data_IF_467254760296
#
_entry.id   IF_467254760296
#
_cell.length_a   1.000
_cell.length_b   1.000
_cell.length_c   1.000
_cell.angle_alpha   90.00
_cell.angle_beta   90.00
_cell.angle_gamma   90.00
#
_symmetry.space_group_name_H-M   'P 1'
#
loop_
_entity.id
_entity.type
_entity.pdbx_description
1 polymer ?
#
# COMPACT_ATOMS: atom_id res chain seq x y z
N UNK A 1 25.75 2.94 -4.02
CA UNK A 1 24.33 2.06 -4.93
C UNK A 1 23.75 1.64 -3.55
N UNK A 2 22.95 2.20 -2.54
CA UNK A 2 22.52 1.93 -1.52
C UNK A 2 21.14 2.07 -0.62
N UNK A 3 20.20 2.47 -1.61
CA UNK A 3 18.83 3.67 -1.48
C UNK A 3 17.55 2.26 -1.19
N UNK A 4 17.72 0.94 -2.04
CA UNK A 4 16.48 0.07 -2.07
C UNK A 4 16.49 -0.38 -0.88
N UNK A 5 17.31 -1.36 -0.56
CA UNK A 5 16.97 -2.30 1.03
C UNK A 5 16.64 -1.56 2.19
N UNK A 6 16.85 -0.51 2.05
CA UNK A 6 16.98 0.37 3.36
C UNK A 6 14.78 0.89 3.17
N UNK A 7 14.38 1.16 2.18
CA UNK A 7 12.71 1.10 2.38
C UNK A 7 11.92 0.30 2.25
N UNK A 8 12.83 -1.04 1.15
CA UNK A 8 11.49 -1.93 1.61
C UNK A 8 11.71 -2.96 3.08
N UNK A 9 12.72 -2.39 3.62
CA UNK A 9 12.50 -2.74 5.04
C UNK A 9 11.60 -2.04 5.90
N UNK A 10 11.42 -0.64 5.80
CA UNK A 10 10.89 -0.11 6.22
C UNK A 10 9.17 0.29 5.98
N UNK A 11 8.92 0.00 4.51
CA UNK A 11 8.04 -0.77 4.24
C UNK A 11 7.35 -2.10 4.69
N UNK A 12 8.05 -2.88 5.18
CA UNK A 12 7.52 -4.19 5.41
C UNK A 12 7.24 -4.17 7.23
N UNK A 13 8.14 -3.47 7.63
CA UNK A 13 7.50 -3.13 9.39
C UNK A 13 6.54 -2.25 9.02
N UNK A 14 6.10 -1.39 7.98
CA UNK A 14 4.65 -0.24 8.45
C UNK A 14 3.52 -2.07 7.85
N UNK A 15 3.82 -2.54 7.40
CA UNK A 15 2.71 -3.58 6.69
C UNK A 15 2.63 -4.64 7.82
N UNK A 16 3.64 -4.75 8.90
CA UNK A 16 3.77 -5.67 9.90
C UNK A 16 2.91 -5.13 11.20
N UNK A 17 3.24 -4.14 11.48
CA UNK A 17 2.44 -3.22 12.50
C UNK A 17 1.31 -2.50 12.13
N UNK A 18 0.98 -2.68 11.13
CA UNK A 18 -0.51 -2.04 10.49
C UNK A 18 -1.55 -3.33 10.82
N UNK A 19 -1.18 -4.79 10.10
CA UNK A 19 -1.70 -6.06 9.94
C UNK A 19 -1.90 -6.45 11.71
N UNK A 20 -0.98 -6.23 12.56
CA UNK A 20 -0.81 -7.24 13.53
C UNK A 20 -1.75 -6.11 15.19
N UNK A 21 -1.08 -5.09 14.66
CA UNK A 21 -1.15 -3.61 16.26
C UNK A 21 -2.61 -3.51 15.59
N UNK A 22 -2.65 -2.18 14.24
CA UNK A 22 -4.11 -1.45 14.07
C UNK A 22 -5.17 -2.49 13.94
N UNK A 23 -5.20 -3.85 12.93
CA UNK A 23 -6.43 -4.53 13.19
C UNK A 23 -6.96 -5.07 15.01
N UNK A 24 -6.74 -5.23 15.46
CA UNK A 24 -6.95 -4.55 16.83
C UNK A 24 -7.57 -3.98 17.71
N UNK A 25 -7.24 -2.86 17.34
CA UNK A 25 -7.97 -1.99 17.46
C UNK A 25 -8.76 -1.28 17.03
N UNK A 26 -8.75 -1.44 15.52
CA UNK A 26 -9.72 -1.65 14.44
C UNK A 26 -11.42 -2.33 14.76
N UNK A 27 -10.98 -3.70 15.40
CA UNK A 27 -12.11 -4.19 15.31
C UNK A 27 -12.69 -4.34 17.07
N UNK A 28 -11.85 -3.55 17.64
CA UNK A 28 -12.47 -3.05 18.94
C UNK A 28 -13.37 -1.62 18.84
N UNK A 29 -12.84 -0.51 17.98
CA UNK A 29 -13.71 0.23 17.80
C UNK A 29 -15.04 0.34 17.03
N UNK A 30 -14.91 -0.27 16.06
CA UNK A 30 -16.32 -1.18 15.15
C UNK A 30 -17.19 -1.63 16.23
N UNK A 31 -16.45 -2.57 17.13
CA UNK A 31 -17.50 -2.82 18.44
C UNK A 31 -18.24 -1.62 19.10
N UNK A 32 -17.31 -0.86 19.56
CA UNK A 32 -18.04 0.17 20.25
C UNK A 32 -18.84 1.05 19.00
N UNK A 33 -18.74 1.48 17.90
CA UNK A 33 -19.77 2.07 16.76
C UNK A 33 -21.06 0.84 16.99
N UNK A 34 -21.01 0.14 16.90
CA UNK A 34 -22.01 -0.65 16.80
C UNK A 34 -22.92 -1.14 17.75
N UNK A 35 -22.36 -1.45 18.72
CA UNK A 35 -22.84 -1.74 20.04
C UNK A 35 -23.18 -0.38 21.00
N UNK A 36 -22.18 0.40 21.34
CA UNK A 36 -22.20 1.67 22.26
C UNK A 36 -23.00 3.42 21.34
N UNK A 37 -23.17 2.96 19.97
CA UNK A 37 -23.14 3.97 19.33
C UNK A 37 -22.38 4.97 19.16
N UNK A 38 -21.09 4.84 19.61
CA UNK A 38 -20.07 5.77 19.28
C UNK A 38 -20.27 6.48 17.93
N UNK A 39 -19.92 7.70 17.98
CA UNK A 39 -19.99 8.48 16.24
C UNK A 39 -19.12 9.28 16.44
N UNK A 40 -18.23 8.31 15.10
CA UNK A 40 -16.81 8.87 14.60
C UNK A 40 -16.58 10.43 14.29
N UNK A 41 -17.56 10.82 13.68
CA UNK A 41 -18.35 12.94 13.13
C UNK A 41 -18.20 13.16 14.83
N UNK A 42 -18.09 12.66 15.91
CA UNK A 42 -19.06 13.62 16.82
C UNK A 42 -17.59 14.04 17.56
N UNK A 43 -17.16 15.15 17.60
CA UNK A 43 -15.99 15.45 18.71
C UNK A 43 -16.05 15.47 19.67
N UNK A 44 -16.84 14.96 20.60
CA UNK A 44 -17.04 14.84 21.73
C UNK A 44 -16.82 13.42 22.30
N UNK A 45 -17.60 12.63 21.45
CA UNK A 45 -17.07 10.52 21.46
C UNK A 45 -15.40 10.69 20.86
N UNK A 46 -14.82 11.76 19.99
CA UNK A 46 -13.45 11.64 19.55
C UNK A 46 -12.58 11.88 20.70
N UNK A 47 -13.07 12.85 21.68
CA UNK A 47 -12.31 13.37 22.96
C UNK A 47 -12.34 12.65 24.31
N UNK A 48 -13.13 11.38 24.36
CA UNK A 48 -13.48 10.85 25.03
C UNK A 48 -12.86 9.57 24.24
N UNK A 49 -12.26 9.30 23.27
CA UNK A 49 -11.34 7.79 22.95
C UNK A 49 -10.33 8.12 22.96
N UNK A 50 -10.00 9.45 22.98
CA UNK A 50 -8.44 9.74 22.86
C UNK A 50 -8.35 9.80 24.79
N UNK A 51 -9.01 10.71 25.26
CA UNK A 51 -9.09 10.25 26.97
C UNK A 51 -8.58 9.16 27.36
N UNK A 52 -9.62 8.22 26.94
CA UNK A 52 -9.52 6.62 27.83
C UNK A 52 -8.58 5.54 27.26
N UNK A 53 -8.08 5.58 26.21
CA UNK A 53 -7.71 4.79 25.12
C UNK A 53 -5.97 4.99 24.80
N UNK A 54 -5.95 6.48 23.89
CA UNK A 54 -5.09 7.00 23.85
C UNK A 54 -3.42 6.26 24.73
N UNK A 55 -3.37 6.47 25.90
CA UNK A 55 -2.20 5.90 26.22
C UNK A 55 -2.46 4.64 26.20
N UNK A 56 -3.21 3.42 26.47
CA UNK A 56 -3.35 2.20 26.15
C UNK A 56 -2.58 1.90 24.51
N UNK A 57 -3.29 2.28 23.47
CA UNK A 57 -2.58 2.73 22.32
C UNK A 57 -1.13 2.95 22.41
N UNK A 58 -1.33 3.91 22.57
CA UNK A 58 0.38 4.26 22.55
C UNK A 58 1.18 2.82 23.78
N UNK A 59 0.80 2.63 24.61
CA UNK A 59 1.52 0.87 25.23
C UNK A 59 1.68 0.07 24.15
N UNK A 60 0.27 -0.47 23.62
CA UNK A 60 0.64 -1.39 22.79
C UNK A 60 1.94 -1.37 21.60
N UNK A 61 1.56 0.09 21.11
CA UNK A 61 2.04 0.00 20.11
C UNK A 61 3.53 0.11 20.32
N UNK A 62 4.46 0.45 21.76
CA UNK A 62 5.65 0.52 22.31
C UNK A 62 6.10 -1.04 22.46
N UNK A 63 5.38 -1.91 22.92
CA UNK A 63 5.12 -2.89 23.01
C UNK A 63 5.60 -3.56 22.15
N UNK A 64 4.80 -3.63 20.83
CA UNK A 64 4.66 -3.97 18.96
C UNK A 64 6.17 -3.91 18.63
N UNK A 65 7.08 -2.62 19.13
CA UNK A 65 7.98 -2.18 19.35
C UNK A 65 8.98 -2.93 19.34
N UNK A 66 8.76 -3.28 20.61
CA UNK A 66 10.12 -4.72 21.50
C UNK A 66 10.10 -5.76 20.90
N UNK A 67 8.86 -5.91 20.52
CA UNK A 67 9.00 -7.86 19.95
C UNK A 67 9.28 -7.76 18.64
N UNK A 68 9.63 -6.81 17.66
CA UNK A 68 10.45 -6.33 16.25
C UNK A 68 11.86 -6.49 16.76
N UNK A 69 12.18 -5.59 17.51
CA UNK A 69 13.54 -5.49 17.91
C UNK A 69 14.33 -6.71 18.19
N UNK A 70 13.89 -7.29 19.27
CA UNK A 70 14.25 -8.83 19.57
C UNK A 70 13.85 -9.77 18.69
N UNK A 71 12.72 -9.81 17.77
CA UNK A 71 12.80 -10.41 16.78
C UNK A 71 14.06 -10.08 15.76
N UNK A 72 14.43 -9.26 15.01
CA UNK A 72 15.45 -8.86 14.25
C UNK A 72 16.88 -9.17 14.80
N UNK A 73 16.80 -8.79 16.36
CA UNK A 73 18.56 -9.10 16.49
C UNK A 73 18.58 -10.59 16.99
N UNK A 74 17.47 -11.71 17.30
CA UNK A 74 17.41 -13.27 17.18
C UNK A 74 17.52 -13.46 15.61
N UNK A 75 17.20 -12.83 14.50
CA UNK A 75 17.37 -13.51 13.03
C UNK A 75 18.73 -13.10 12.79
N UNK A 76 19.42 -11.92 13.18
CA UNK A 76 20.97 -11.09 12.92
C UNK A 76 21.43 -12.30 13.69
N UNK A 77 21.42 -12.48 14.73
CA UNK A 77 21.85 -13.44 15.70
C UNK A 77 22.11 -15.40 15.16
N UNK A 78 20.86 -15.68 14.82
CA UNK A 78 20.49 -16.76 13.71
C UNK A 78 20.68 -17.26 12.44
N UNK A 79 21.13 -16.02 11.33
CA UNK A 79 21.65 -16.34 9.90
C UNK A 79 23.19 -17.23 10.39
N UNK A 80 22.53 -18.52 9.78
CA UNK A 80 23.94 -19.18 9.33
C UNK A 80 24.00 -18.40 8.03
N UNK A 81 25.83 -18.76 7.72
CA UNK A 81 26.65 -18.50 6.35
C UNK A 81 25.32 -19.19 5.31
N UNK A 82 24.89 -20.04 5.38
CA UNK A 82 24.50 -20.83 4.39
C UNK A 82 23.08 -20.54 4.17
N UNK A 83 22.04 -19.66 5.09
CA UNK A 83 20.74 -19.29 4.58
C UNK A 83 20.98 -17.92 3.52
N UNK A 84 22.16 -16.77 3.67
CA UNK A 84 22.80 -15.92 3.12
C UNK A 84 22.68 -16.35 1.90
N UNK A 85 23.24 -17.92 1.01
CA UNK A 85 23.74 -18.73 -0.33
C UNK A 85 22.36 -19.13 -0.73
N UNK A 86 21.48 -19.50 0.15
CA UNK A 86 19.75 -19.84 -0.16
C UNK A 86 19.15 -18.56 -0.99
N UNK A 87 19.38 -17.59 -0.05
CA UNK A 87 18.53 -16.13 -0.71
C UNK A 87 19.24 -15.69 -1.77
N UNK A 88 20.17 -15.60 -1.76
CA UNK A 88 20.77 -15.44 -3.19
C UNK A 88 20.40 -16.33 -4.37
N UNK A 89 20.76 -17.77 -4.13
CA UNK A 89 20.55 -18.67 -5.12
C UNK A 89 18.84 -18.58 -5.44
N UNK A 90 17.80 -18.07 -4.99
CA UNK A 90 16.45 -17.85 -5.34
C UNK A 90 16.33 -16.68 -5.96
N UNK A 91 17.39 -15.26 -5.73
CA UNK A 91 17.36 -14.36 -6.17
C UNK A 91 18.15 -14.68 -7.97
N UNK A 92 18.77 -15.56 -7.78
CA UNK A 92 19.46 -15.68 -9.30
C UNK A 92 18.53 -16.22 -10.23
N UNK A 93 17.18 -16.55 -10.20
CA UNK A 93 16.62 -16.91 -11.10
C UNK A 93 15.57 -15.86 -11.76
N UNK A 94 15.13 -14.61 -10.88
CA UNK A 94 14.64 -13.34 -11.50
C UNK A 94 15.68 -12.62 -12.11
N UNK A 95 16.87 -12.81 -11.99
CA UNK A 95 18.50 -12.06 -12.57
C UNK A 95 18.39 -12.23 -14.39
N UNK A 96 17.88 -13.50 -14.84
CA UNK A 96 17.94 -14.04 -16.32
C UNK A 96 16.36 -13.42 -17.07
N UNK A 97 15.94 -12.79 -16.66
CA UNK A 97 14.85 -12.48 -17.94
C UNK A 97 15.71 -11.49 -18.47
N UNK A 98 15.14 -11.26 -19.81
CA UNK A 98 15.96 -10.34 -20.57
C UNK A 98 14.97 -8.89 -20.27
N UNK A 99 15.71 -7.91 -20.28
CA UNK A 99 14.87 -6.74 -19.75
C UNK A 99 14.22 -6.19 -20.66
N UNK A 100 12.47 -5.88 -19.84
CA UNK A 100 11.39 -6.17 -20.88
C UNK A 100 11.57 -4.65 -21.40
N UNK A 101 11.31 -4.12 -21.93
CA UNK A 101 11.36 -2.74 -23.00
C UNK A 101 10.17 -2.12 -22.29
N UNK A 102 10.31 -1.34 -21.31
CA UNK A 102 9.73 -0.57 -20.52
C UNK A 102 9.55 0.69 -21.28
N UNK A 103 8.24 0.97 -21.09
CA UNK A 103 8.01 2.58 -22.44
C UNK A 103 8.97 4.03 -21.36
N UNK A 104 9.23 4.57 -22.20
CA UNK A 104 9.74 5.52 -22.21
C UNK A 104 9.63 6.41 -20.89
N UNK A 105 10.07 7.06 -19.90
CA UNK A 105 9.53 7.95 -19.19
C UNK A 105 9.40 9.23 -19.29
N UNK A 106 9.61 9.68 -20.53
CA UNK A 106 9.38 11.08 -21.72
C UNK A 106 8.06 10.76 -21.61
N UNK A 107 7.02 11.85 -20.74
CA UNK A 107 5.77 12.64 -21.26
C UNK A 107 5.82 12.29 -23.05
N UNK A 108 4.62 11.71 -23.55
CA UNK A 108 4.44 11.60 -24.51
C UNK A 108 3.91 12.82 -25.44
N UNK A 109 3.60 14.05 -24.76
CA UNK A 109 3.35 15.10 -25.13
C UNK A 109 4.13 16.46 -25.60
N UNK A 110 4.43 16.53 -26.59
CA UNK A 110 5.32 17.59 -26.66
C UNK A 110 5.60 19.14 -26.00
N UNK A 111 4.70 19.54 -25.13
CA UNK A 111 4.27 20.66 -24.58
C UNK A 111 3.46 20.57 -23.70
N UNK A 112 3.31 21.51 -22.28
CA UNK A 112 2.22 20.89 -21.59
C UNK A 112 0.62 21.38 -22.13
N UNK A 113 0.96 22.88 -23.26
CA UNK A 113 -0.38 22.93 -23.89
C UNK A 113 -0.95 22.11 -25.03
N UNK A 114 -0.60 21.09 -25.08
CA UNK A 114 -0.22 19.74 -26.23
C UNK A 114 -1.33 18.66 -25.19
N UNK A 115 -0.81 18.37 -24.06
CA UNK A 115 -1.21 18.11 -22.76
C UNK A 115 -2.89 18.66 -22.39
N UNK A 116 -3.07 19.94 -21.97
CA UNK A 116 -4.06 20.67 -21.73
C UNK A 116 -5.54 19.86 -22.29
N UNK A 117 -4.88 20.44 -23.86
CA UNK A 117 -5.55 20.16 -24.80
C UNK A 117 -6.41 18.88 -25.16
N UNK A 118 -5.39 17.87 -25.02
CA UNK A 118 -5.58 16.53 -25.07
C UNK A 118 -6.79 16.27 -24.16
N UNK A 119 -6.32 16.65 -22.96
CA UNK A 119 -7.38 16.13 -21.74
C UNK A 119 -8.37 16.79 -21.47
N UNK A 120 -8.33 17.98 -22.39
CA UNK A 120 -9.87 18.82 -22.74
C UNK A 120 -10.98 18.11 -23.56
N UNK A 121 -10.83 17.86 -24.76
CA UNK A 121 -10.87 17.45 -25.97
C UNK A 121 -11.39 15.58 -25.30
N UNK A 122 -10.57 14.99 -24.49
CA UNK A 122 -10.89 13.61 -23.85
C UNK A 122 -12.20 13.75 -23.14
N UNK A 123 -12.07 15.12 -21.99
CA UNK A 123 -13.24 15.08 -21.22
C UNK A 123 -14.69 15.21 -21.86
N UNK A 124 -14.24 16.65 -22.66
CA UNK A 124 -15.91 16.41 -23.56
C UNK A 124 -15.99 14.91 -24.73
N UNK A 125 -15.10 14.51 -25.32
CA UNK A 125 -15.54 13.06 -25.72
C UNK A 125 -16.34 12.27 -24.89
N UNK A 126 -15.80 11.89 -23.73
CA UNK A 126 -16.38 11.41 -22.65
C UNK A 126 -17.49 11.73 -22.13
N UNK A 127 -18.00 13.44 -22.09
CA UNK A 127 -19.43 13.93 -21.95
C UNK A 127 -19.92 13.73 -22.91
N UNK A 128 -19.95 13.47 -24.12
CA UNK A 128 -20.68 12.92 -25.67
C UNK A 128 -21.42 11.81 -25.59
N UNK A 129 -20.61 10.42 -24.77
CA UNK A 129 -20.69 9.10 -24.99
C UNK A 129 -20.58 8.47 -26.06
N UNK A 130 -19.56 9.15 -26.70
CA UNK A 130 -19.04 8.66 -28.10
C UNK A 130 -17.98 8.05 -27.69
N UNK A 131 -17.79 7.61 -26.70
CA UNK A 131 -15.96 6.59 -25.86
C UNK A 131 -16.85 5.40 -26.63
N UNK A 132 -15.83 4.54 -27.33
CA UNK A 132 -16.25 3.11 -28.02
C UNK A 132 -16.12 2.35 -26.20
N UNK A 133 -16.97 1.45 -26.27
CA UNK A 133 -17.04 0.36 -24.62
C UNK A 133 -15.58 -0.19 -24.64
N UNK A 134 -15.45 -0.67 -23.98
CA UNK A 134 -14.02 -1.20 -23.51
C UNK A 134 -12.56 -0.87 -23.77
N UNK A 135 -12.47 0.82 -23.60
CA UNK A 135 -11.28 1.41 -23.42
C UNK A 135 -11.50 1.38 -21.85
N UNK A 136 -11.94 1.57 -21.33
CA UNK A 136 -12.05 1.90 -19.44
C UNK A 136 -11.48 3.37 -19.35
N UNK A 137 -12.12 4.37 -20.32
CA UNK A 137 -12.31 5.63 -20.48
C UNK A 137 -13.54 6.37 -19.43
N UNK A 138 -14.13 5.51 -18.67
CA UNK A 138 -15.15 5.65 -17.79
C UNK A 138 -15.39 5.02 -16.49
N UNK A 139 -15.35 5.67 -15.71
CA UNK A 139 -15.92 5.02 -14.24
C UNK A 139 -16.69 3.82 -14.12
N UNK A 140 -17.56 3.90 -15.23
CA UNK A 140 -18.38 2.62 -15.25
C UNK A 140 -17.64 1.15 -15.75
N UNK A 141 -16.76 1.54 -16.47
CA UNK A 141 -16.35 0.58 -16.85
C UNK A 141 -14.84 0.18 -16.17
N UNK A 142 -14.57 0.57 -15.01
CA UNK A 142 -13.86 0.44 -13.89
C UNK A 142 -14.43 -0.44 -12.65
N UNK A 143 -14.50 -2.01 -13.82
CA UNK A 143 -14.94 -2.69 -12.59
C UNK A 143 -14.61 -3.39 -11.49
N UNK A 144 -15.22 -3.45 -10.27
CA UNK A 144 -14.66 -3.82 -8.92
C UNK A 144 -13.69 -3.99 -8.36
N UNK A 145 -12.60 -3.63 -8.23
CA UNK A 145 -11.18 -3.54 -7.48
C UNK A 145 -10.28 -4.58 -7.42
N UNK A 146 -10.44 -5.45 -8.96
CA UNK A 146 -9.57 -6.38 -8.46
C UNK A 146 -8.53 -6.29 -9.85
N UNK A 147 -7.28 -5.51 -9.47
CA UNK A 147 -6.39 -5.45 -10.67
C UNK A 147 -6.08 -6.70 -11.05
N UNK A 148 -6.47 -7.66 -12.38
CA UNK A 148 -6.24 -8.68 -12.51
C UNK A 148 -4.72 -9.34 -12.00
N UNK A 149 -3.94 -10.40 -11.72
CA UNK A 149 -2.74 -10.72 -11.22
C UNK A 149 -2.46 -11.49 -12.15
N UNK A 150 -2.87 -11.86 -13.17
CA UNK A 150 -2.44 -12.30 -14.55
C UNK A 150 -2.87 -11.30 -15.93
N UNK A 151 -2.45 -10.99 -16.76
CA UNK A 151 -2.72 -10.35 -17.61
C UNK A 151 -2.88 -12.09 -18.53
N UNK A 152 -4.06 -11.96 -18.71
CA UNK A 152 -4.67 -13.12 -20.31
C UNK A 152 -4.04 -12.43 -21.90
N UNK A 153 -3.12 -13.37 -22.73
CA UNK A 153 -2.62 -13.34 -23.48
C UNK A 153 -3.65 -14.22 -24.17
#
# INVERSE_FOLDING_TARGET
LNSSTRNCRIERLWVEVGSQFARRWRAFFTCLERIHLLDAQNPTHLWLLHTLFLDDIGHDCQLQWGKYEERNLAEELGVSPDAVDTITSKQQANINHEAIHVPSHRNPFRSNEEEEVFFADLREVIAQDITLVDFRLTPEEWGSEVYPTVEAI
#
